data_IF_213270483500
#
_entry.id   IF_213270483500
#
_cell.length_a   1.000
_cell.length_b   1.000
_cell.length_c   1.000
_cell.angle_alpha   90.00
_cell.angle_beta   90.00
_cell.angle_gamma   90.00
#
_symmetry.space_group_name_H-M   'P 1'
#
loop_
_entity.id
_entity.type
_entity.pdbx_description
1 polymer ?
#
# COMPACT_ATOMS: atom_id res chain seq x y z
N UNK A 1 11.80 20.81 -23.06
CA UNK A 1 12.30 21.41 -21.89
C UNK A 1 11.86 20.27 -20.38
N UNK A 2 10.36 20.47 -20.28
CA UNK A 2 10.25 19.55 -19.12
C UNK A 2 10.31 17.77 -19.22
N UNK A 3 10.59 17.24 -20.31
CA UNK A 3 11.10 16.04 -20.94
C UNK A 3 12.11 15.46 -20.13
N UNK A 4 12.82 16.50 -20.35
CA UNK A 4 14.53 16.53 -20.03
C UNK A 4 14.85 16.81 -18.28
N UNK A 5 14.05 17.50 -17.98
CA UNK A 5 14.32 18.24 -16.56
C UNK A 5 13.89 16.88 -15.87
N UNK A 6 12.61 16.01 -16.22
CA UNK A 6 12.14 15.24 -15.64
C UNK A 6 13.02 13.94 -15.70
N UNK A 7 13.33 13.25 -16.85
CA UNK A 7 14.63 12.45 -16.71
C UNK A 7 15.79 12.46 -16.23
N UNK A 8 16.59 13.75 -16.04
CA UNK A 8 17.78 14.29 -15.35
C UNK A 8 16.95 13.86 -13.87
N UNK A 9 15.72 14.55 -13.44
CA UNK A 9 15.45 14.37 -12.00
C UNK A 9 15.48 13.18 -11.51
N UNK A 10 15.03 11.92 -12.12
CA UNK A 10 14.31 10.72 -12.17
C UNK A 10 15.61 9.59 -12.20
N UNK A 11 17.02 10.23 -13.03
CA UNK A 11 18.45 9.69 -13.25
C UNK A 11 19.06 9.91 -11.82
N UNK A 12 19.07 11.40 -11.25
CA UNK A 12 19.48 11.90 -10.07
C UNK A 12 18.69 11.32 -8.44
N UNK A 13 17.79 11.16 -8.03
CA UNK A 13 16.77 10.55 -7.38
C UNK A 13 16.29 8.97 -7.54
N UNK A 14 17.08 8.36 -6.62
CA UNK A 14 16.94 6.84 -7.04
C UNK A 14 15.95 6.62 -6.37
N UNK A 15 14.88 7.19 -5.59
CA UNK A 15 13.34 6.82 -5.39
C UNK A 15 12.51 6.67 -6.54
N UNK A 16 13.18 7.41 -7.80
CA UNK A 16 12.92 6.79 -9.18
C UNK A 16 12.89 5.88 -9.72
N UNK A 17 14.40 5.51 -9.44
CA UNK A 17 14.50 4.48 -10.57
C UNK A 17 14.03 3.09 -10.34
N UNK A 18 14.09 2.31 -11.66
CA UNK A 18 13.10 1.48 -11.84
C UNK A 18 13.50 0.03 -10.65
N UNK A 19 12.26 -0.26 -10.12
CA UNK A 19 12.51 -1.65 -9.09
C UNK A 19 13.51 -2.29 -9.57
N UNK A 20 13.72 -2.97 -11.14
CA UNK A 20 14.31 -4.25 -11.25
C UNK A 20 16.25 -3.71 -10.74
N UNK A 21 16.44 -2.47 -11.44
CA UNK A 21 17.49 -2.41 -10.66
C UNK A 21 17.82 -1.85 -9.59
N UNK A 22 16.97 -1.58 -8.89
CA UNK A 22 17.32 -1.50 -7.18
C UNK A 22 17.13 -2.87 -6.78
N UNK A 23 16.42 -3.73 -7.00
CA UNK A 23 16.47 -5.27 -6.49
C UNK A 23 17.56 -5.98 -7.42
N UNK A 24 18.10 -5.76 -8.36
CA UNK A 24 19.39 -6.49 -9.08
C UNK A 24 20.50 -7.23 -8.04
N UNK A 25 21.01 -6.07 -7.04
CA UNK A 25 21.70 -6.69 -5.99
C UNK A 25 20.68 -7.52 -4.81
N UNK A 26 19.94 -7.16 -4.76
CA UNK A 26 19.24 -7.46 -3.24
C UNK A 26 18.97 -8.91 -3.52
N UNK A 27 18.68 -8.88 -5.17
CA UNK A 27 18.25 -10.92 -5.68
C UNK A 27 19.32 -11.63 -5.23
N UNK A 28 20.36 -11.77 -5.11
CA UNK A 28 21.76 -12.59 -4.55
C UNK A 28 21.42 -12.47 -3.49
N UNK A 29 20.97 -11.82 -2.48
CA UNK A 29 21.00 -11.80 -1.12
C UNK A 29 19.40 -12.94 -1.01
N UNK A 30 18.93 -12.59 -2.28
CA UNK A 30 17.40 -13.36 -1.94
C UNK A 30 17.51 -14.97 -2.00
N UNK A 31 18.56 -15.16 -3.32
CA UNK A 31 19.17 -16.41 -3.22
C UNK A 31 20.10 -17.03 -2.13
N UNK A 32 20.77 -16.59 -1.63
CA UNK A 32 21.49 -16.74 -0.79
C UNK A 32 20.10 -17.17 0.50
N UNK A 33 19.19 -16.47 0.91
CA UNK A 33 17.95 -16.80 1.89
C UNK A 33 17.35 -18.03 1.38
N UNK A 34 17.48 -18.39 0.14
CA UNK A 34 16.72 -19.37 -0.87
C UNK A 34 17.47 -20.53 0.00
N UNK A 35 18.59 -20.75 -0.60
CA UNK A 35 19.74 -21.59 -0.10
C UNK A 35 19.76 -21.85 1.28
N UNK A 36 19.40 -21.09 2.12
CA UNK A 36 19.71 -21.12 3.72
C UNK A 36 18.33 -22.05 3.80
N UNK A 37 16.79 -21.78 3.16
CA UNK A 37 16.02 -22.04 3.29
C UNK A 37 15.76 -23.46 2.63
N UNK A 38 16.23 -23.92 1.60
CA UNK A 38 16.32 -24.93 1.11
C UNK A 38 14.91 -25.15 0.08
N UNK A 39 14.28 -23.54 0.05
CA UNK A 39 13.30 -23.39 -0.77
C UNK A 39 13.52 -22.14 -1.26
N UNK A 40 13.11 -21.91 -2.73
CA UNK A 40 12.27 -20.21 -3.33
C UNK A 40 11.71 -19.93 -2.34
N UNK A 41 10.18 -20.39 -1.98
CA UNK A 41 9.12 -20.22 -1.70
C UNK A 41 8.73 -19.86 -0.03
N UNK A 42 9.88 -20.29 1.00
CA UNK A 42 10.42 -20.02 2.46
C UNK A 42 9.27 -18.65 2.72
N UNK A 43 8.95 -17.65 2.40
CA UNK A 43 8.58 -16.41 2.76
C UNK A 43 7.02 -16.60 3.16
N UNK A 44 6.36 -17.56 2.46
CA UNK A 44 4.95 -18.28 2.55
C UNK A 44 4.64 -18.90 4.04
N UNK A 45 5.26 -19.15 4.65
CA UNK A 45 5.48 -19.82 6.45
C UNK A 45 5.47 -18.31 7.23
N UNK A 46 5.94 -17.21 6.63
CA UNK A 46 5.75 -15.90 7.80
C UNK A 46 4.71 -15.57 8.14
N UNK A 47 3.25 -15.65 7.44
CA UNK A 47 2.24 -15.41 8.26
C UNK A 47 1.31 -16.61 8.06
N UNK A 48 1.31 -17.27 8.90
CA UNK A 48 0.37 -18.68 8.03
C UNK A 48 -0.99 -18.59 7.88
N UNK A 49 -1.82 -17.87 8.51
CA UNK A 49 -3.27 -17.20 7.88
C UNK A 49 -3.18 -16.54 6.92
N UNK A 50 -2.70 -16.17 6.37
CA UNK A 50 -2.49 -14.91 4.97
C UNK A 50 -2.14 -15.98 4.03
N UNK A 51 -2.47 -15.89 2.85
CA UNK A 51 -2.42 -16.84 1.72
C UNK A 51 -1.05 -16.36 0.97
N UNK A 52 -0.11 -17.22 0.52
CA UNK A 52 1.31 -16.82 0.26
C UNK A 52 1.74 -16.16 0.97
N UNK A 53 1.44 -16.10 3.03
CA UNK A 53 1.83 -15.50 4.04
C UNK A 53 2.29 -14.02 2.85
N UNK A 54 1.21 -12.85 2.43
CA UNK A 54 0.66 -11.79 1.98
C UNK A 54 1.94 -11.40 0.80
N UNK A 55 2.68 -12.74 0.36
CA UNK A 55 3.69 -12.27 -0.50
C UNK A 55 3.30 -11.95 -2.09
N UNK A 56 2.00 -12.76 -2.31
CA UNK A 56 1.14 -12.33 -3.66
C UNK A 56 -0.17 -12.99 -3.82
N UNK A 57 -0.91 -12.46 -3.98
CA UNK A 57 -2.45 -12.97 -4.90
C UNK A 57 -3.37 -13.04 -3.29
N UNK A 58 -2.73 -12.72 -2.56
CA UNK A 58 -3.68 -12.40 -1.01
C UNK A 58 -5.16 -11.75 -1.28
N UNK A 59 -6.22 -12.12 -0.90
CA UNK A 59 -7.73 -11.95 -0.57
C UNK A 59 -7.62 -10.41 0.32
N UNK A 60 -8.05 -9.34 -0.19
CA UNK A 60 -8.00 -8.37 0.98
C UNK A 60 -9.54 -8.68 1.84
N UNK A 61 -9.99 -9.24 1.28
CA UNK A 61 -11.21 -9.57 2.20
C UNK A 61 -10.98 -10.36 3.36
N UNK A 62 -10.29 -11.91 2.94
CA UNK A 62 -9.47 -12.68 3.83
C UNK A 62 -8.58 -12.07 5.23
N UNK A 63 -8.13 -11.02 5.08
CA UNK A 63 -7.19 -10.34 5.47
C UNK A 63 -7.74 -9.32 6.45
N UNK A 64 -9.12 -8.75 6.07
CA UNK A 64 -9.82 -8.09 7.02
C UNK A 64 -10.36 -8.52 7.85
N UNK A 65 -10.72 -10.39 7.27
CA UNK A 65 -11.36 -10.60 8.73
C UNK A 65 -10.87 -11.31 9.76
N UNK A 66 -9.20 -11.16 9.55
CA UNK A 66 -8.23 -11.67 11.01
C UNK A 66 -8.44 -10.41 11.49
N UNK A 67 -8.38 -8.74 11.03
CA UNK A 67 -8.31 -7.96 11.98
C UNK A 67 -9.33 -7.32 12.79
N UNK A 68 -9.21 -7.17 14.12
CA UNK A 68 -11.01 -7.13 14.95
C UNK A 68 -11.36 -5.88 14.32
N UNK A 69 -12.69 -5.46 14.65
CA UNK A 69 -13.32 -4.84 13.45
C UNK A 69 -13.63 -3.41 13.84
N UNK A 70 -13.13 -2.92 14.73
CA UNK A 70 -13.07 -1.65 15.28
C UNK A 70 -11.45 -1.10 14.66
N UNK A 71 -10.72 -2.00 14.33
CA UNK A 71 -9.85 -1.52 13.94
C UNK A 71 -9.32 -0.82 11.98
N UNK A 72 -10.50 -1.29 11.52
CA UNK A 72 -10.88 -1.15 9.81
C UNK A 72 -11.59 -0.28 9.60
N UNK A 73 -11.81 -0.09 8.12
CA UNK A 73 -13.22 1.27 7.68
C UNK A 73 -13.95 -0.28 7.20
N UNK A 74 -15.68 -0.06 7.38
CA UNK A 74 -17.06 -1.04 7.10
C UNK A 74 -16.30 -1.41 5.92
N UNK A 75 -16.21 -2.76 5.35
CA UNK A 75 -15.64 -3.06 4.19
C UNK A 75 -16.95 -4.79 4.35
N UNK A 76 -17.46 -4.08 2.80
CA UNK A 76 -18.43 -5.23 2.05
C UNK A 76 -17.53 -5.80 0.85
N UNK A 77 -18.15 -7.16 0.42
CA UNK A 77 -17.58 -8.41 -0.61
C UNK A 77 -18.41 -8.33 -1.52
N UNK A 78 -17.97 -8.26 -2.83
CA UNK A 78 -19.04 -8.51 -3.44
C UNK A 78 -18.45 -9.60 -4.94
N UNK A 79 -18.96 -10.45 -5.18
CA UNK A 79 -18.53 -11.68 -6.52
C UNK A 79 -18.64 -11.10 -7.70
N UNK A 80 -17.82 -11.18 -8.70
CA UNK A 80 -17.92 -10.81 -9.97
C UNK A 80 -18.75 -11.12 -10.65
N UNK A 81 -19.74 -10.05 -11.35
CA UNK A 81 -20.94 -10.52 -12.06
C UNK A 81 -22.04 -10.15 -11.17
N UNK A 82 -21.95 -9.73 -10.18
CA UNK A 82 -23.11 -9.55 -9.74
C UNK A 82 -23.98 -8.51 -9.96
N UNK A 83 -25.69 -8.58 -9.97
CA UNK A 83 -26.11 -7.74 -10.16
C UNK A 83 -26.31 -5.97 -9.73
N UNK A 84 -26.13 -4.78 -10.25
CA UNK A 84 -26.16 -4.46 -10.04
C UNK A 84 -27.22 -3.20 -9.01
N UNK A 85 -28.17 -3.99 -8.86
CA UNK A 85 -29.51 -3.51 -7.69
C UNK A 85 -28.70 -3.99 -6.70
N UNK A 86 -28.58 -5.56 -6.47
CA UNK A 86 -27.92 -5.78 -5.34
C UNK A 86 -26.52 -5.71 -4.37
N UNK A 87 -26.11 -4.82 -5.44
CA UNK A 87 -25.00 -4.34 -4.86
C UNK A 87 -25.69 -3.00 -4.25
N UNK A 88 -25.80 -2.28 -4.91
CA UNK A 88 -26.36 -1.04 -4.18
C UNK A 88 -27.68 -1.04 -3.19
N UNK A 89 -28.34 -1.90 -3.47
CA UNK A 89 -29.42 -2.26 -2.31
C UNK A 89 -28.45 -3.52 -0.99
N UNK A 90 -27.16 -3.50 -0.93
CA UNK A 90 -26.04 -4.08 0.00
C UNK A 90 -25.94 -3.06 0.62
N UNK A 91 -24.87 -2.18 -0.11
CA UNK A 91 -24.18 -0.73 0.34
C UNK A 91 -24.97 -0.14 1.21
N UNK A 92 -26.17 0.35 0.63
CA UNK A 92 -27.36 1.32 1.35
C UNK A 92 -27.93 0.48 2.65
N UNK A 93 -27.66 -0.76 2.51
CA UNK A 93 -28.55 -1.72 4.35
C UNK A 93 -27.29 -1.45 4.80
N UNK A 94 -26.05 -1.30 4.60
CA UNK A 94 -24.83 -1.50 5.06
C UNK A 94 -24.09 0.35 5.82
N UNK A 95 -25.03 1.39 5.44
CA UNK A 95 -25.23 2.63 5.43
C UNK A 95 -23.52 3.00 5.18
N UNK A 96 -22.87 3.03 4.18
CA UNK A 96 -21.82 3.18 3.35
C UNK A 96 -22.34 4.63 2.58
N UNK A 97 -21.66 5.65 3.25
CA UNK A 97 -21.60 6.65 2.10
C UNK A 97 -20.71 6.83 1.42
N UNK A 98 -21.40 7.92 0.50
CA UNK A 98 -20.81 8.67 -0.82
C UNK A 98 -19.19 9.54 -0.10
N UNK A 99 -18.28 9.92 -0.42
CA UNK A 99 -17.68 8.70 -1.62
C UNK A 99 -17.50 7.35 -0.68
N UNK A 100 -17.57 6.93 -1.40
CA UNK A 100 -16.65 5.28 -0.61
C UNK A 100 -15.42 4.70 -1.66
N UNK A 101 -15.01 4.17 -1.45
CA UNK A 101 -13.47 3.58 -2.12
C UNK A 101 -14.47 1.93 -2.11
N UNK A 102 -13.86 1.66 -3.75
CA UNK A 102 -13.76 0.54 -4.50
C UNK A 102 -12.39 -0.13 -5.41
N UNK A 103 -12.60 -1.37 -4.71
CA UNK A 103 -10.76 -1.43 -4.84
C UNK A 103 -11.48 -2.95 -5.24
N UNK A 104 -10.38 -3.97 -6.30
CA UNK A 104 -10.18 -5.51 -6.57
C UNK A 104 -9.76 -6.18 -5.24
N UNK A 105 -10.37 -7.19 -4.67
CA UNK A 105 -9.81 -8.28 -3.48
C UNK A 105 -8.88 -8.84 -3.60
N UNK A 106 -8.43 -9.54 -5.00
CA UNK A 106 -6.80 -9.58 -5.47
C UNK A 106 -6.47 -8.46 -6.28
N UNK A 107 -5.52 -7.73 -5.75
CA UNK A 107 -4.83 -6.83 -6.54
C UNK A 107 -3.48 -5.89 -6.15
N UNK A 108 -2.57 -5.16 -6.78
CA UNK A 108 -1.20 -4.59 -6.26
C UNK A 108 -1.40 -3.07 -6.66
N UNK A 109 -0.53 -2.58 -5.82
CA UNK A 109 0.09 -0.77 -6.29
C UNK A 109 -1.53 -0.02 -6.57
N UNK A 110 -2.65 -0.20 -5.99
CA UNK A 110 -3.70 0.39 -6.11
C UNK A 110 -4.04 0.44 -7.61
N UNK A 111 -4.02 -0.73 -8.19
CA UNK A 111 -4.83 -0.33 -9.88
C UNK A 111 -6.21 -0.73 -9.34
N UNK A 112 -7.04 -0.62 -10.25
CA UNK A 112 -8.66 -0.22 -9.84
C UNK A 112 -8.70 0.09 -8.73
N UNK A 113 -7.97 0.54 -8.20
CA UNK A 113 -8.47 1.84 -6.60
C UNK A 113 -8.87 2.79 -7.28
N UNK A 114 -10.32 2.88 -6.83
CA UNK A 114 -11.50 4.13 -7.05
C UNK A 114 -12.09 4.87 -5.67
N UNK A 115 -12.36 6.24 -6.17
CA UNK A 115 -13.02 6.71 -4.89
C UNK A 115 -14.81 6.66 -5.75
N UNK A 116 -15.44 6.30 -5.27
CA UNK A 116 -16.52 6.78 -5.91
C UNK A 116 -17.56 8.14 -5.26
N UNK A 117 -18.32 8.74 -6.31
CA UNK A 117 -19.04 9.75 -5.59
C UNK A 117 -20.40 9.51 -5.72
N UNK A 118 -20.54 8.47 -6.72
CA UNK A 118 -22.15 8.88 -7.02
C UNK A 118 -22.13 7.47 -7.48
N UNK A 119 -23.73 6.71 -7.74
CA UNK A 119 -23.93 5.90 -8.38
C UNK A 119 -24.20 5.10 -9.58
N UNK A 120 -23.77 6.74 -10.51
CA UNK A 120 -23.09 6.80 -11.74
C UNK A 120 -22.07 6.58 -11.88
N UNK A 121 -21.04 6.28 -11.37
CA UNK A 121 -19.41 6.41 -11.00
C UNK A 121 -19.11 4.81 -11.07
N UNK A 122 -20.24 4.37 -9.72
CA UNK A 122 -20.05 3.10 -9.51
C UNK A 122 -20.77 2.05 -11.02
N UNK A 123 -21.77 2.74 -11.17
CA UNK A 123 -22.18 1.98 -12.85
C UNK A 123 -21.26 2.15 -13.60
N UNK A 124 -20.34 2.98 -14.30
CA UNK A 124 -19.17 3.54 -14.52
C UNK A 124 -18.28 2.27 -14.35
N UNK A 125 -17.97 2.05 -13.18
CA UNK A 125 -16.57 1.19 -12.63
C UNK A 125 -17.46 -0.54 -13.36
N UNK A 126 -17.94 -0.64 -12.66
CA UNK A 126 -19.03 -2.19 -12.96
C UNK A 126 -18.98 -2.64 -14.12
N UNK A 127 -19.20 -2.04 -15.34
CA UNK A 127 -19.01 -2.08 -16.55
C UNK A 127 -17.90 -2.69 -16.97
N UNK A 128 -16.37 -2.50 -16.29
CA UNK A 128 -15.14 -3.37 -16.86
C UNK A 128 -14.89 -4.03 -15.58
N UNK A 129 -15.80 -4.57 -14.64
CA UNK A 129 -15.29 -5.10 -13.58
C UNK A 129 -16.28 -6.56 -13.47
N UNK A 130 -15.19 -8.35 -13.72
CA UNK A 130 -15.48 -9.29 -13.94
C UNK A 130 -14.79 -10.14 -12.90
N UNK A 131 -14.42 -9.04 -11.61
CA UNK A 131 -13.43 -9.65 -11.12
C UNK A 131 -14.11 -9.67 -9.34
N UNK A 132 -13.70 -10.33 -8.43
CA UNK A 132 -14.38 -10.23 -6.68
C UNK A 132 -13.78 -8.54 -6.44
N UNK A 133 -14.90 -7.69 -6.19
CA UNK A 133 -14.68 -6.12 -5.50
C UNK A 133 -14.87 -6.46 -3.79
N UNK A 134 -14.03 -5.18 -3.56
CA UNK A 134 -14.56 -4.49 -2.03
C UNK A 134 -15.28 -3.15 -2.29
N UNK A 135 -16.19 -2.79 -1.62
CA UNK A 135 -16.79 -1.43 -1.42
C UNK A 135 -16.72 -0.88 0.05
N UNK A 136 -15.61 -0.15 0.20
CA UNK A 136 -14.98 0.49 1.39
C UNK A 136 -15.02 1.92 2.13
N UNK A 137 -15.91 1.71 3.10
CA UNK A 137 -15.88 3.39 4.00
C UNK A 137 -14.42 4.24 3.40
N UNK A 138 -14.87 5.34 2.99
CA UNK A 138 -14.16 6.10 2.99
C UNK A 138 -13.67 7.02 3.68
N UNK A 139 -12.48 6.32 4.86
CA UNK A 139 -11.75 7.12 6.04
C UNK A 139 -11.33 8.34 5.63
N UNK A 140 -11.74 9.60 6.46
CA UNK A 140 -11.26 11.03 6.25
C UNK A 140 -10.37 11.58 7.20
N UNK A 141 -9.53 11.01 8.06
CA UNK A 141 -8.49 11.61 8.73
C UNK A 141 -7.26 11.99 7.93
N UNK A 142 -6.51 13.10 8.36
CA UNK A 142 -6.20 13.63 7.51
C UNK A 142 -4.58 13.18 7.37
N UNK A 143 -3.99 12.52 8.29
CA UNK A 143 -2.68 11.79 8.19
C UNK A 143 -2.58 10.00 7.61
N UNK A 144 -1.88 9.85 6.55
CA UNK A 144 -1.74 8.70 6.43
C UNK A 144 0.01 8.25 6.39
N UNK A 145 0.41 7.13 7.41
CA UNK A 145 1.51 6.71 7.14
C UNK A 145 1.52 4.84 7.46
N UNK A 146 2.52 4.56 6.45
CA UNK A 146 3.02 3.19 6.37
C UNK A 146 3.68 2.72 7.64
N UNK A 147 3.78 1.98 8.27
CA UNK A 147 4.24 1.18 9.82
C UNK A 147 4.67 -0.35 9.40
N UNK A 148 5.94 -0.24 9.29
CA UNK A 148 6.59 -1.59 8.97
C UNK A 148 6.52 -2.52 10.59
N UNK A 149 6.29 -3.82 10.81
CA UNK A 149 6.08 -4.13 11.73
C UNK A 149 6.51 -5.83 11.81
N UNK A 150 6.81 -5.93 12.73
CA UNK A 150 7.42 -7.74 13.22
C UNK A 150 7.77 -8.13 14.15
N UNK A 151 7.35 -9.48 14.80
CA UNK A 151 7.57 -10.06 15.94
C UNK A 151 7.84 -11.57 15.37
N UNK A 152 9.07 -11.83 16.49
CA UNK A 152 9.17 -13.44 16.45
C UNK A 152 8.40 -14.60 16.77
N UNK A 153 7.72 -15.47 16.09
CA UNK A 153 6.83 -16.22 16.60
C UNK A 153 6.64 -17.17 17.73
N UNK A 154 7.93 -16.34 18.63
CA UNK A 154 8.41 -17.17 20.38
C UNK A 154 7.91 -16.23 20.79
N UNK A 155 7.91 -14.62 20.61
CA UNK A 155 7.76 -13.89 21.42
C UNK A 155 6.52 -13.07 21.47
N UNK A 156 5.94 -11.86 22.27
CA UNK A 156 4.64 -11.48 22.51
C UNK A 156 4.40 -10.05 22.52
N UNK A 157 5.85 -9.25 22.10
CA UNK A 157 6.43 -8.17 21.77
C UNK A 157 7.10 -7.98 20.75
N UNK A 158 6.11 -7.29 20.00
CA UNK A 158 6.86 -6.89 17.97
C UNK A 158 7.66 -5.83 18.63
N UNK A 159 8.19 -5.40 17.12
CA UNK A 159 9.05 -4.29 17.07
C UNK A 159 8.79 -3.65 15.74
N UNK A 160 8.62 -2.53 15.97
CA UNK A 160 8.13 -1.52 14.19
C UNK A 160 9.82 -0.97 14.11
N UNK A 161 10.00 -0.93 12.56
CA UNK A 161 11.28 -1.42 12.04
C UNK A 161 11.59 -0.27 11.54
N UNK A 162 10.72 0.69 10.69
CA UNK A 162 10.08 2.14 10.23
C UNK A 162 8.64 2.21 10.09
N UNK A 163 8.51 3.64 9.87
CA UNK A 163 7.32 4.22 9.54
C UNK A 163 7.80 5.37 8.31
N UNK A 164 6.74 5.53 7.66
CA UNK A 164 6.94 6.46 6.43
C UNK A 164 4.93 7.07 6.88
N UNK A 165 5.72 8.64 6.39
CA UNK A 165 4.47 9.38 6.18
C UNK A 165 4.25 9.55 5.08
N UNK A 166 3.01 9.80 4.58
CA UNK A 166 2.72 9.80 3.04
C UNK A 166 2.19 11.13 3.34
N UNK A 167 3.03 12.22 2.07
CA UNK A 167 2.86 13.72 1.47
C UNK A 167 1.62 13.47 0.29
N UNK A 168 0.79 13.79 0.46
CA UNK A 168 -0.02 13.43 -0.39
C UNK A 168 0.08 15.03 -1.97
N UNK A 169 -0.31 14.96 -2.83
CA UNK A 169 -0.27 15.83 -3.88
C UNK A 169 -1.03 17.04 -3.92
N UNK A 170 -0.72 17.70 -3.18
CA UNK A 170 -1.48 18.96 -2.41
C UNK A 170 -0.93 19.86 -3.54
N UNK A 171 -1.57 20.96 -4.19
CA UNK A 171 -1.08 22.13 -4.55
C UNK A 171 -1.97 23.17 -3.77
N UNK A 172 -0.91 24.60 -3.82
CA UNK A 172 -1.51 25.47 -3.04
C UNK A 172 -1.78 26.78 -3.85
N UNK A 173 -3.14 27.62 -4.02
CA UNK A 173 -3.24 28.43 -5.12
C UNK A 173 -2.68 29.79 -4.37
N UNK A 174 -2.43 30.15 -4.73
CA UNK A 174 -1.60 31.91 -5.06
C UNK A 174 -2.81 33.15 -5.59
N UNK A 175 -3.66 32.77 -6.53
CA UNK A 175 -4.66 33.23 -6.85
C UNK A 175 -3.98 33.92 -8.17
N UNK A 176 -3.42 33.56 -8.80
CA UNK A 176 -2.51 33.84 -10.27
C UNK A 176 -1.92 32.57 -10.91
N UNK A 177 -1.10 31.37 -10.55
CA UNK A 177 -0.74 30.69 -11.69
C UNK A 177 -2.03 29.67 -11.36
N UNK A 178 -1.94 29.30 -13.36
CA UNK A 178 -2.83 27.90 -13.12
C UNK A 178 -2.59 26.41 -12.13
N UNK A 179 -3.68 25.86 -11.87
CA UNK A 179 -3.50 24.17 -11.29
C UNK A 179 -2.32 23.69 -12.07
N UNK A 180 -2.22 23.88 -13.56
CA UNK A 180 -1.13 23.31 -14.22
C UNK A 180 0.36 23.78 -13.64
N UNK A 181 0.40 24.89 -13.90
CA UNK A 181 1.72 26.17 -13.62
C UNK A 181 1.94 25.42 -12.24
N UNK A 182 0.85 25.17 -11.56
CA UNK A 182 1.26 25.04 -9.79
C UNK A 182 2.09 23.38 -9.70
N UNK A 183 1.23 22.91 -10.44
CA UNK A 183 2.16 21.60 -10.81
C UNK A 183 3.34 21.29 -11.25
N UNK A 184 3.87 22.32 -12.31
CA UNK A 184 4.88 22.26 -12.65
C UNK A 184 6.22 22.83 -11.54
N UNK A 185 5.90 23.83 -10.91
CA UNK A 185 6.83 24.30 -9.60
C UNK A 185 7.15 23.42 -8.99
N UNK A 186 6.35 22.17 -8.78
CA UNK A 186 7.33 21.02 -8.32
C UNK A 186 7.92 20.08 -8.99
N UNK A 187 9.13 19.67 -8.96
CA UNK A 187 9.74 18.34 -9.72
C UNK A 187 8.75 16.92 -9.99
N UNK A 188 8.69 16.83 -8.32
CA UNK A 188 7.71 15.53 -8.29
C UNK A 188 6.19 15.70 -8.91
N UNK A 189 5.80 16.69 -8.57
CA UNK A 189 4.08 16.86 -8.97
C UNK A 189 4.26 16.84 -10.77
N UNK A 190 5.54 17.69 -11.19
CA UNK A 190 5.76 17.59 -12.72
C UNK A 190 5.77 16.00 -13.60
N UNK A 191 6.36 15.21 -13.05
CA UNK A 191 6.37 14.12 -13.16
C UNK A 191 4.90 13.08 -13.29
N UNK A 192 3.72 13.86 -12.52
CA UNK A 192 3.11 13.36 -12.86
C UNK A 192 1.23 14.17 -13.48
N UNK A 193 1.85 14.67 -14.23
CA UNK A 193 1.13 15.89 -14.96
C UNK A 193 0.58 15.11 -16.32
N UNK A 194 1.64 14.24 -16.90
CA UNK A 194 0.25 13.65 -18.28
C UNK A 194 -0.53 13.14 -17.30
N UNK A 195 -0.58 12.39 -16.54
CA UNK A 195 -1.47 11.42 -15.76
C UNK A 195 -2.55 12.52 -15.11
N UNK A 196 -2.09 13.22 -14.62
CA UNK A 196 -3.42 14.43 -14.09
C UNK A 196 -4.20 15.22 -15.49
N UNK A 197 -3.41 15.19 -16.45
CA UNK A 197 -4.18 15.85 -17.57
C UNK A 197 -4.96 14.96 -18.30
N UNK A 198 -4.98 13.75 -18.70
CA UNK A 198 -5.97 12.60 -18.52
C UNK A 198 -7.47 12.73 -17.58
N UNK A 199 -6.84 12.98 -16.58
CA UNK A 199 -7.81 12.38 -15.42
C UNK A 199 -8.97 13.60 -15.08
N UNK A 200 -7.77 15.31 -15.44
CA UNK A 200 -8.67 16.69 -14.97
C UNK A 200 -8.97 17.61 -16.29
N UNK A 201 -8.15 16.96 -17.44
CA UNK A 201 -8.70 17.94 -18.48
C UNK A 201 -8.70 19.23 -17.93
N UNK A 202 -9.64 20.14 -18.54
CA UNK A 202 -9.24 21.40 -18.99
C UNK A 202 -9.46 22.39 -17.70
N UNK A 203 -10.01 21.72 -16.28
CA UNK A 203 -10.23 22.39 -14.73
C UNK A 203 -8.01 22.37 -14.87
N UNK A 204 -7.44 22.00 -15.29
CA UNK A 204 -5.73 21.91 -14.79
C UNK A 204 -5.58 23.79 -15.12
N UNK A 205 -6.52 24.04 -16.20
CA UNK A 205 -5.75 26.08 -16.53
C UNK A 205 -6.55 26.84 -15.93
N UNK A 206 -7.77 26.05 -14.77
CA UNK A 206 -8.28 26.95 -14.43
C UNK A 206 -7.09 27.30 -13.09
N UNK A 207 -7.29 28.55 -12.38
CA UNK A 207 -6.29 29.51 -11.68
C UNK A 207 -6.75 29.52 -9.78
N UNK A 208 -6.38 28.52 -9.36
CA UNK A 208 -6.79 28.14 -7.63
C UNK A 208 -6.74 29.65 -7.22
N UNK A 209 -7.81 29.92 -6.69
CA UNK A 209 -7.86 31.12 -5.82
C UNK A 209 -6.80 30.89 -4.35
N UNK A 210 -6.20 31.89 -4.26
CA UNK A 210 -5.27 32.04 -3.11
C UNK A 210 -6.07 31.59 -1.93
N UNK A 211 -4.81 30.69 -1.01
CA UNK A 211 -4.87 30.11 0.25
C UNK A 211 -5.87 28.66 -0.24
N UNK A 212 -6.31 28.27 -1.13
CA UNK A 212 -7.23 27.12 -1.50
C UNK A 212 -5.91 26.13 -1.54
N UNK A 213 -6.61 25.08 -1.43
CA UNK A 213 -6.22 23.69 -1.02
C UNK A 213 -6.48 22.47 -2.22
N UNK A 214 -5.94 22.29 -3.55
CA UNK A 214 -6.57 21.15 -4.53
C UNK A 214 -5.23 19.88 -4.02
N UNK A 215 -5.87 18.94 -3.05
CA UNK A 215 -5.60 17.14 -3.61
C UNK A 215 -5.73 16.50 -4.98
N UNK A 216 -4.56 16.60 -5.72
CA UNK A 216 -4.87 16.12 -6.95
C UNK A 216 -4.54 14.47 -7.42
N UNK A 217 -4.06 13.65 -5.55
CA UNK A 217 -4.10 12.37 -5.66
C UNK A 217 -4.61 11.82 -3.99
N UNK A 218 -6.05 12.10 -3.65
CA UNK A 218 -6.04 11.10 -2.11
C UNK A 218 -6.19 10.36 -1.95
N UNK A 219 -4.40 9.74 -2.44
CA UNK A 219 -4.45 8.19 -1.57
C UNK A 219 -2.69 8.19 -1.90
N UNK A 220 -2.28 7.64 -0.61
CA UNK A 220 -0.99 7.85 -0.36
C UNK A 220 0.14 6.44 -1.05
N UNK A 221 0.27 7.01 -2.54
CA UNK A 221 1.21 6.05 -3.15
C UNK A 221 2.57 6.85 -4.15
N UNK A 222 3.45 6.57 -3.67
CA UNK A 222 4.95 6.40 -4.46
C UNK A 222 4.74 6.89 -5.87
N UNK A 223 4.13 5.95 -6.23
CA UNK A 223 4.00 6.06 -7.84
C UNK A 223 2.95 6.88 -8.74
N UNK A 224 1.91 7.44 -7.91
CA UNK A 224 1.57 8.69 -8.20
C UNK A 224 1.99 10.02 -7.67
N UNK A 225 2.90 9.60 -7.21
CA UNK A 225 3.43 11.38 -7.16
C UNK A 225 3.74 11.48 -5.42
N UNK A 226 2.74 10.83 -4.33
CA UNK A 226 3.02 10.79 -2.79
C UNK A 226 4.57 10.74 -2.36
N UNK A 227 4.70 12.15 -2.01
CA UNK A 227 6.03 11.96 -1.39
C UNK A 227 6.02 11.16 -0.19
N UNK A 228 6.97 10.08 -0.08
CA UNK A 228 7.73 9.29 0.97
C UNK A 228 8.57 9.64 2.24
N UNK A 229 8.05 9.97 3.78
CA UNK A 229 8.44 10.99 4.48
C UNK A 229 9.39 9.51 5.56
N UNK A 230 10.82 9.83 5.65
CA UNK A 230 10.90 8.43 6.77
C UNK A 230 10.82 9.33 8.49
N UNK A 231 9.99 8.96 9.00
CA UNK A 231 9.09 9.68 10.24
C UNK A 231 9.51 8.47 11.64
N UNK A 232 10.97 7.35 10.97
CA UNK A 232 10.52 6.34 12.06
C UNK A 232 11.46 6.93 13.64
N UNK A 233 12.06 8.16 13.62
CA UNK A 233 11.70 8.95 15.01
C UNK A 233 10.28 9.22 15.68
N UNK A 234 9.18 8.80 15.28
CA UNK A 234 7.83 8.67 15.84
C UNK A 234 8.32 7.16 16.85
N UNK A 235 9.12 6.30 16.52
CA UNK A 235 8.71 5.13 17.21
C UNK A 235 9.01 5.57 18.66
N UNK A 236 8.49 5.36 19.42
CA UNK A 236 8.14 5.37 20.76
C UNK A 236 7.63 4.17 21.45
N UNK A 237 7.85 4.06 22.75
CA UNK A 237 7.43 2.96 23.91
C UNK A 237 5.59 3.02 23.71
N UNK A 238 4.81 3.86 23.76
CA UNK A 238 3.70 4.20 23.83
C UNK A 238 3.17 3.45 22.24
N UNK A 239 3.69 3.91 21.26
CA UNK A 239 3.27 4.21 20.00
C UNK A 239 3.44 2.27 19.65
N UNK A 240 4.56 1.64 20.11
CA UNK A 240 5.38 0.05 20.12
C UNK A 240 4.10 -0.63 20.30
N UNK A 241 3.69 -0.64 22.11
CA UNK A 241 2.88 -0.67 22.83
C UNK A 241 1.49 -0.99 22.00
N UNK A 242 0.90 0.13 21.86
CA UNK A 242 -0.20 -0.26 20.98
C UNK A 242 -0.45 -0.63 19.79
N UNK A 243 0.55 -0.82 18.75
CA UNK A 243 0.76 -1.86 17.47
C UNK A 243 1.04 -2.94 18.32
N UNK A 244 1.65 -3.47 18.94
CA UNK A 244 2.07 -4.64 19.29
C UNK A 244 0.34 -5.23 20.11
N UNK A 245 -0.52 -4.65 20.68
CA UNK A 245 -1.39 -5.17 21.17
C UNK A 245 -2.59 -5.26 19.88
N UNK A 246 -2.35 -4.17 18.86
CA UNK A 246 -3.42 -4.79 17.73
C UNK A 246 -3.01 -5.83 16.68
N UNK A 247 -2.11 -5.81 16.72
CA UNK A 247 -0.99 -7.06 16.08
C UNK A 247 -1.10 -8.69 16.79
N UNK A 248 -1.21 -8.30 17.71
CA UNK A 248 -1.53 -9.94 19.02
C UNK A 248 -2.68 -10.06 18.40
N UNK A 249 -3.55 -9.13 18.08
CA UNK A 249 -4.75 -9.77 18.19
C UNK A 249 -5.61 -10.44 16.85
N UNK A 250 -4.82 -10.19 15.59
CA UNK A 250 -4.34 -10.78 14.50
C UNK A 250 -3.64 -12.11 14.29
N UNK A 251 -4.66 -13.25 14.23
CA UNK A 251 -3.90 -14.45 14.65
C UNK A 251 -2.31 -15.11 13.55
N UNK A 252 -1.52 -15.08 13.92
CA UNK A 252 -0.45 -15.79 12.92
C UNK A 252 -0.13 -14.40 12.31
N UNK A 253 -0.01 -13.18 12.32
CA UNK A 253 0.80 -12.04 11.87
C UNK A 253 2.00 -11.44 12.64
N UNK A 254 3.14 -11.92 11.81
CA UNK A 254 4.35 -12.19 12.51
C UNK A 254 5.10 -10.78 11.84
N UNK A 255 4.76 -10.72 10.25
CA UNK A 255 5.91 -9.82 9.25
C UNK A 255 5.15 -8.66 8.63
N UNK A 256 5.16 -7.37 8.35
CA UNK A 256 4.40 -7.08 7.42
C UNK A 256 4.08 -5.45 7.18
N UNK A 257 3.45 -4.77 6.84
CA UNK A 257 3.14 -3.42 6.99
C UNK A 257 1.81 -3.21 6.91
N UNK A 258 1.79 -1.74 8.04
CA UNK A 258 0.37 -1.56 8.23
C UNK A 258 0.42 -0.34 7.40
N UNK A 259 -0.94 -0.13 6.34
CA UNK A 259 -1.10 1.02 6.26
C UNK A 259 -2.10 1.85 6.78
N UNK A 260 -1.95 2.96 7.81
CA UNK A 260 -2.77 3.76 9.12
C UNK A 260 -3.46 4.79 8.03
N UNK A 261 -4.53 5.80 8.48
CA UNK A 261 -5.15 6.34 8.43
C UNK A 261 -5.42 7.29 10.05
N UNK A 262 -5.05 8.57 10.33
CA UNK A 262 -5.43 8.30 11.37
C UNK A 262 -5.51 10.14 11.98
N UNK A 263 -5.98 10.47 12.99
CA UNK A 263 -6.15 12.28 13.21
C UNK A 263 -5.07 12.58 13.83
N UNK A 264 -4.05 12.45 14.52
CA UNK A 264 -3.15 12.90 15.38
C UNK A 264 -2.28 12.07 15.70
N UNK A 265 -0.91 12.16 15.95
CA UNK A 265 0.02 11.13 16.38
C UNK A 265 -0.98 10.64 18.08
N UNK A 266 -0.61 11.92 18.70
CA UNK A 266 -1.21 11.70 20.02
C UNK A 266 -2.24 10.46 19.91
N UNK A 267 -3.24 10.62 19.20
CA UNK A 267 -4.45 9.51 18.84
C UNK A 267 -3.87 7.90 18.71
N UNK A 268 -3.18 8.25 17.67
CA UNK A 268 -2.55 7.17 17.39
C UNK A 268 -1.26 6.40 18.31
N UNK A 269 -0.72 7.20 19.01
CA UNK A 269 -0.49 6.27 20.21
C UNK A 269 -0.98 6.13 21.28
N UNK A 270 -2.46 6.33 21.50
CA UNK A 270 -3.25 5.85 22.61
C UNK A 270 -4.10 4.82 21.69
N UNK A 271 -4.06 4.42 20.51
CA UNK A 271 -4.78 3.74 20.10
C UNK A 271 -6.29 3.96 20.00
N UNK A 272 -6.58 5.70 19.42
CA UNK A 272 -7.62 6.29 19.38
C UNK A 272 -7.45 6.61 17.74
N UNK A 273 -9.05 7.28 17.40
CA UNK A 273 -9.16 7.96 16.04
C UNK A 273 -7.80 7.62 14.83
N UNK A 274 -8.06 6.03 14.72
CA UNK A 274 -7.22 5.41 13.61
C UNK A 274 -7.83 4.62 12.59
N UNK A 275 -7.46 4.06 11.76
CA UNK A 275 -7.90 2.84 10.36
C UNK A 275 -7.30 2.28 10.10
N UNK A 276 -6.97 1.04 9.86
CA UNK A 276 -6.19 0.28 9.26
C UNK A 276 -6.28 0.23 7.93
N UNK A 277 -5.81 0.84 6.99
CA UNK A 277 -6.52 0.95 5.57
C UNK A 277 -5.89 -0.51 4.83
N UNK A 278 -4.75 -0.58 5.29
CA UNK A 278 -4.01 -2.08 4.44
C UNK A 278 -3.17 -2.51 5.45
N UNK A 279 -3.36 -4.11 5.59
CA UNK A 279 -2.19 -4.70 5.92
C UNK A 279 -1.53 -6.01 4.89
N UNK A 280 -0.55 -5.44 4.81
CA UNK A 280 0.51 -6.57 3.92
C UNK A 280 1.46 -7.19 4.63
N UNK A 281 1.56 -8.16 3.77
CA UNK A 281 2.29 -9.65 4.67
C UNK A 281 3.61 -9.53 4.19
N UNK A 282 4.36 -10.77 3.48
CA UNK A 282 5.86 -10.94 3.21
C UNK A 282 6.18 -10.23 2.00
N UNK A 283 4.69 -9.68 1.02
CA UNK A 283 5.63 -8.99 -0.16
C UNK A 283 5.65 -6.94 0.21
N UNK A 284 5.49 -7.12 1.50
CA UNK A 284 5.72 -5.68 2.42
C UNK A 284 7.11 -5.27 2.08
N UNK A 285 7.47 -3.93 1.34
CA UNK A 285 8.68 -3.20 1.62
C UNK A 285 8.53 -2.09 2.62
N UNK A 286 9.94 -2.04 3.39
CA UNK A 286 9.78 -0.95 4.21
C UNK A 286 9.87 0.22 3.28
N UNK A 287 8.72 0.38 2.97
CA UNK A 287 9.24 2.09 1.89
C UNK A 287 9.58 3.46 2.95
N UNK A 288 9.80 3.74 4.27
CA UNK A 288 10.90 4.83 4.81
C UNK A 288 11.98 5.10 4.07
N UNK A 289 12.25 3.62 3.00
CA UNK A 289 14.09 3.53 2.42
C UNK A 289 13.31 4.55 1.16
N UNK A 290 12.22 5.30 0.91
CA UNK A 290 11.90 6.02 -0.02
C UNK A 290 12.09 7.45 0.25
N UNK A 291 12.29 7.87 1.58
CA UNK A 291 12.84 9.02 1.77
C UNK A 291 13.91 9.77 0.91
N UNK A 292 14.09 10.99 -0.29
CA UNK A 292 14.58 11.89 -0.87
C UNK A 292 15.81 11.96 0.61
N UNK A 293 16.02 12.35 1.54
CA UNK A 293 17.07 12.14 2.54
C UNK A 293 17.92 10.93 2.04
N UNK A 294 17.61 9.60 2.12
CA UNK A 294 18.06 8.50 2.14
C UNK A 294 19.25 8.17 0.79
N UNK A 295 20.00 7.16 0.89
CA UNK A 295 21.37 6.99 0.06
C UNK A 295 20.26 5.62 -0.44
N UNK A 296 20.79 4.99 -1.59
CA UNK A 296 20.62 3.92 -1.89
C UNK A 296 21.48 2.64 -1.27
N UNK A 297 22.30 2.75 -0.88
CA UNK A 297 23.00 1.92 -0.05
C UNK A 297 22.00 2.16 1.49
N UNK A 298 21.50 2.58 2.05
CA UNK A 298 20.61 2.76 3.40
C UNK A 298 19.68 2.05 2.85
N UNK A 299 18.37 2.31 1.76
CA UNK A 299 17.55 1.05 0.96
C UNK A 299 17.98 0.04 1.24
N UNK A 300 18.86 -0.66 0.38
CA UNK A 300 20.08 -1.75 0.59
C UNK A 300 20.01 -2.37 2.16
N UNK A 301 20.96 -2.10 2.90
CA UNK A 301 20.79 -2.45 4.05
C UNK A 301 19.06 -2.27 4.69
N UNK A 302 18.41 -1.75 4.49
CA UNK A 302 16.90 -1.79 5.20
C UNK A 302 16.60 -3.02 4.63
N UNK A 303 15.92 -3.56 3.53
CA UNK A 303 16.05 -4.84 2.50
C UNK A 303 16.43 -5.67 3.03
N UNK A 304 18.08 -5.89 3.01
CA UNK A 304 18.58 -7.00 3.21
C UNK A 304 18.19 -7.60 4.99
N UNK A 305 18.07 -6.48 5.75
CA UNK A 305 17.67 -6.51 7.12
C UNK A 305 16.32 -6.83 7.26
N UNK A 306 15.48 -6.32 6.44
CA UNK A 306 14.01 -7.27 6.49
C UNK A 306 13.95 -8.77 5.73
N UNK A 307 14.28 -8.89 4.71
CA UNK A 307 14.58 -10.20 4.13
C UNK A 307 15.13 -11.48 5.36
N UNK A 308 15.89 -10.75 5.88
CA UNK A 308 16.72 -11.57 7.06
C UNK A 308 15.73 -11.81 8.15
N UNK A 309 15.34 -11.04 8.78
CA UNK A 309 13.78 -11.05 9.83
C UNK A 309 13.14 -12.13 8.71
N UNK A 310 12.31 -11.89 7.71
CA UNK A 310 11.56 -12.62 7.20
C UNK A 310 11.96 -14.31 7.34
N UNK A 311 13.03 -14.20 7.09
CA UNK A 311 13.25 -15.98 6.47
C UNK A 311 13.77 -16.14 8.34
N UNK A 312 13.90 -15.90 9.13
CA UNK A 312 14.51 -16.28 10.06
C UNK A 312 12.55 -16.81 11.34
N UNK A 313 11.74 -15.71 10.97
CA UNK A 313 10.52 -15.85 11.01
C UNK A 313 9.84 -17.33 10.22
N UNK A 314 9.96 -17.23 9.02
CA UNK A 314 9.73 -18.19 8.31
C UNK A 314 9.98 -19.93 8.68
N UNK A 315 11.55 -19.68 8.87
CA UNK A 315 12.15 -20.61 9.35
C UNK A 315 11.41 -21.14 10.95
N UNK A 316 11.26 -20.75 12.13
CA UNK A 316 10.47 -20.80 12.75
C UNK A 316 9.22 -21.58 12.33
N UNK A 317 8.65 -20.67 11.75
CA UNK A 317 7.55 -21.53 11.94
C UNK A 317 7.21 -22.97 11.03
N UNK A 318 8.35 -22.77 10.15
CA UNK A 318 8.85 -24.06 9.19
C UNK A 318 8.95 -25.35 10.62
N UNK A 319 9.37 -24.83 11.60
CA UNK A 319 10.10 -25.95 12.59
C UNK A 319 8.45 -26.28 13.49
N UNK A 320 7.48 -25.13 13.43
CA UNK A 320 6.49 -24.85 14.12
C UNK A 320 5.30 -26.23 13.19
N UNK A 321 6.04 -26.66 11.71
CA UNK A 321 4.83 -27.68 11.02
C UNK A 321 4.35 -26.75 9.81
N UNK A 322 4.55 -25.13 9.55
CA UNK A 322 4.15 -24.85 8.19
C UNK A 322 5.06 -24.89 6.80
N UNK A 323 4.31 -25.14 5.96
CA UNK A 323 4.86 -25.98 4.85
C UNK A 323 5.49 -24.87 4.56
N UNK A 324 6.50 -25.05 3.46
CA UNK A 324 7.34 -24.29 2.24
C UNK A 324 6.74 -24.43 1.11
N UNK A 325 6.72 -23.36 0.56
CA UNK A 325 6.08 -24.05 -0.95
C UNK A 325 7.37 -24.48 -1.78
N UNK A 326 6.93 -25.37 -2.26
CA UNK A 326 8.07 -26.09 -3.54
C UNK A 326 8.14 -25.26 -4.77
N UNK A 327 9.11 -25.74 -5.72
CA UNK A 327 9.59 -24.97 -6.91
C UNK A 327 8.53 -25.16 -7.77
N UNK A 328 7.41 -26.28 -8.21
CA UNK A 328 6.09 -25.90 -8.63
C UNK A 328 5.47 -24.77 -8.22
N UNK A 329 5.43 -24.75 -6.78
CA UNK A 329 4.46 -24.07 -6.81
C UNK A 329 4.89 -22.27 -6.54
N UNK A 330 6.22 -22.25 -6.46
CA UNK A 330 6.80 -21.01 -6.54
C UNK A 330 6.46 -20.04 -7.66
N UNK A 331 7.11 -21.03 -8.78
CA UNK A 331 6.85 -20.92 -10.48
C UNK A 331 5.48 -20.64 -10.65
N UNK A 332 4.09 -21.26 -10.18
CA UNK A 332 2.97 -21.41 -10.62
C UNK A 332 2.54 -19.50 -10.02
N UNK A 333 2.36 -19.56 -8.50
CA UNK A 333 2.43 -18.16 -8.08
C UNK A 333 2.85 -16.87 -8.48
N UNK A 334 4.05 -17.49 -9.82
CA UNK A 334 5.10 -16.11 -9.83
C UNK A 334 4.20 -15.96 -11.54
N UNK A 335 3.52 -16.86 -11.99
CA UNK A 335 2.87 -16.79 -13.35
C UNK A 335 1.53 -16.26 -13.51
N UNK A 336 0.44 -16.55 -12.12
CA UNK A 336 -0.30 -16.15 -11.57
C UNK A 336 -0.64 -14.89 -11.18
N UNK A 337 0.09 -14.22 -10.57
CA UNK A 337 0.56 -13.12 -10.10
C UNK A 337 1.08 -12.06 -11.62
N UNK A 338 1.53 -12.44 -12.47
CA UNK A 338 1.93 -11.32 -13.14
C UNK A 338 0.72 -11.73 -14.60
N UNK A 339 -0.07 -12.76 -14.57
CA UNK A 339 -1.17 -12.25 -15.34
C UNK A 339 -2.14 -11.73 -14.87
N UNK A 340 -2.07 -11.81 -13.57
CA UNK A 340 -3.42 -11.34 -12.87
C UNK A 340 -3.09 -9.69 -12.98
N UNK A 341 -2.05 -9.08 -12.86
CA UNK A 341 -1.08 -7.70 -13.07
C UNK A 341 -1.49 -6.77 -14.01
N UNK A 342 -1.39 -8.16 -15.50
CA UNK A 342 -1.17 -7.50 -16.59
C UNK A 342 -2.91 -7.74 -16.76
N UNK A 343 -3.47 -8.55 -16.46
CA UNK A 343 -5.16 -8.08 -16.37
C UNK A 343 -5.74 -7.08 -16.09
N UNK A 344 -5.10 -6.59 -14.96
CA UNK A 344 -5.63 -5.36 -13.98
C UNK A 344 -4.99 -3.87 -14.88
N UNK A 345 -3.84 -4.04 -15.37
CA UNK A 345 -3.49 -2.94 -15.78
C UNK A 345 -3.78 -2.89 -17.59
N UNK A 346 -4.87 -4.14 -18.32
CA UNK A 346 -5.20 -3.68 -19.40
C UNK A 346 -6.90 -3.20 -19.48
N UNK A 347 -7.61 -3.53 -18.07
CA UNK A 347 -8.54 -2.72 -17.84
C UNK A 347 -8.75 -1.40 -17.00
N UNK A 348 -7.60 -0.89 -16.44
CA UNK A 348 -7.59 0.27 -15.54
C UNK A 348 -7.05 1.17 -17.06
#
# INVERSE_FOLDING_TARGET
MRKLKNSIHKLLNWEYWNTNVVYFPIFFYWIYLSIKARSLGFFNASNPRIINGGFALESKKEIYDLIPKQYYPDTLFFKANQKLETIINTIEKANIQFPFIIKPDMGLQGLRVEKIHSWNELTTYLQKTDYDFLVQECITYPLEIGMFYYRMPNENKGTITGIVYKDFLIVKGNGTNTIQELIEQNPRFALQLDTLKRKFGDKLNEVLPKDETLNLVPFGNHVRGSKFTDVSHWINEKLTKTVNEICLQIPDFYFGRLDIMFQSREDLEQGKNFSIIELNGAGSEPTHIYDPKHSIFFAWKEIIKHYDILYKISTFNRQKGHAYLNIKQSRQLVIDNKKLTNYLKAIS
#
